data_IF_716281163374
#
_entry.id   IF_716281163374
#
_cell.length_a   1.000
_cell.length_b   1.000
_cell.length_c   1.000
_cell.angle_alpha   90.00
_cell.angle_beta   90.00
_cell.angle_gamma   90.00
#
_symmetry.space_group_name_H-M   'P 1'
#
loop_
_entity.id
_entity.type
_entity.pdbx_description
1 polymer ?
#
# COMPACT_ATOMS: atom_id res chain seq x y z
N UNK A 1 44.82 -34.01 -1.89
CA UNK A 1 45.57 -33.22 -2.17
C UNK A 1 45.20 -32.36 -2.81
N UNK A 2 45.48 -30.61 -1.99
CA UNK A 2 44.45 -29.70 -1.60
C UNK A 2 45.00 -28.69 -2.87
N UNK A 3 44.63 -28.16 -3.85
CA UNK A 3 44.44 -26.88 -4.83
C UNK A 3 44.54 -25.70 -4.53
N UNK A 4 45.97 -25.38 -3.70
CA UNK A 4 46.13 -23.97 -3.56
C UNK A 4 45.82 -22.92 -4.72
N UNK A 5 44.34 -22.66 -4.73
CA UNK A 5 44.26 -21.83 -5.61
C UNK A 5 44.94 -19.92 -5.25
N UNK A 6 45.97 -20.11 -5.47
CA UNK A 6 46.94 -18.80 -5.41
C UNK A 6 46.24 -17.38 -6.08
N UNK A 7 45.88 -16.42 -5.73
CA UNK A 7 45.25 -15.36 -6.08
C UNK A 7 46.60 -14.64 -7.02
N UNK A 8 46.31 -14.69 -8.68
CA UNK A 8 47.00 -14.02 -9.28
C UNK A 8 47.12 -12.75 -8.65
N UNK A 9 48.89 -12.04 -8.16
CA UNK A 9 48.67 -10.31 -7.88
C UNK A 9 49.13 -9.55 -8.94
N UNK A 10 48.66 -8.67 -9.53
CA UNK A 10 49.15 -7.88 -10.10
C UNK A 10 50.15 -6.66 -9.54
N UNK A 11 50.68 -5.98 -10.55
CA UNK A 11 51.92 -4.56 -9.82
C UNK A 11 50.82 -3.85 -9.01
N UNK A 12 51.36 -3.66 -7.76
CA UNK A 12 50.95 -2.64 -6.77
C UNK A 12 50.99 -1.54 -6.80
N UNK A 13 50.42 -0.28 -7.32
CA UNK A 13 50.55 1.13 -8.04
C UNK A 13 50.37 2.21 -7.14
N UNK A 14 51.08 3.02 -6.87
CA UNK A 14 50.85 3.87 -5.38
C UNK A 14 50.89 5.56 -6.10
N UNK A 15 49.76 5.76 -6.28
CA UNK A 15 49.49 6.99 -6.75
C UNK A 15 49.38 8.47 -6.15
N UNK A 16 50.10 9.31 -6.54
CA UNK A 16 50.28 10.84 -5.92
C UNK A 16 49.33 11.53 -4.94
N UNK A 17 47.67 10.76 -5.32
CA UNK A 17 47.17 10.99 -4.29
C UNK A 17 46.61 10.22 -3.44
N UNK A 18 47.46 9.32 -2.94
CA UNK A 18 47.47 8.10 -1.84
C UNK A 18 46.13 6.81 -2.37
N UNK A 19 46.18 7.24 -3.23
CA UNK A 19 45.48 5.66 -3.94
C UNK A 19 45.73 4.80 -4.54
N UNK A 20 45.56 3.26 -4.32
CA UNK A 20 46.24 2.02 -4.68
C UNK A 20 45.98 1.46 -5.53
N UNK A 21 46.09 1.27 -6.83
CA UNK A 21 45.63 0.25 -7.86
C UNK A 21 46.56 -0.95 -8.39
N UNK A 22 45.67 -1.81 -8.06
CA UNK A 22 46.31 -2.98 -8.98
C UNK A 22 45.98 -2.83 -10.30
N UNK A 23 47.23 -3.14 -11.12
CA UNK A 23 47.40 -3.79 -12.31
C UNK A 23 48.68 -3.73 -13.24
N UNK A 24 49.21 -3.29 -14.24
CA UNK A 24 50.06 -3.07 -15.08
C UNK A 24 49.83 -2.05 -16.28
N UNK A 25 52.01 -1.17 -15.70
CA UNK A 25 51.91 -0.29 -16.36
C UNK A 25 52.57 -0.69 -17.51
N UNK A 26 51.51 0.43 -19.22
CA UNK A 26 52.47 0.09 -19.48
C UNK A 26 52.49 1.65 -20.76
N UNK A 27 53.53 1.91 -21.73
CA UNK A 27 53.27 2.97 -22.09
C UNK A 27 52.46 3.02 -22.92
N UNK A 28 51.75 4.12 -22.88
CA UNK A 28 51.22 4.68 -24.13
C UNK A 28 51.73 5.06 -25.22
N UNK A 29 51.15 3.90 -26.43
CA UNK A 29 51.85 4.02 -27.49
C UNK A 29 51.42 5.34 -28.60
N UNK A 30 50.38 6.23 -28.30
CA UNK A 30 50.28 7.41 -28.97
C UNK A 30 50.59 8.40 -28.10
N UNK A 31 51.22 8.38 -26.85
CA UNK A 31 51.46 9.89 -26.31
C UNK A 31 52.38 9.27 -24.87
N UNK A 32 53.98 9.70 -25.40
CA UNK A 32 55.16 9.33 -24.91
C UNK A 32 55.35 10.00 -23.07
N UNK A 33 54.17 10.99 -22.94
CA UNK A 33 53.77 11.53 -21.42
C UNK A 33 53.26 10.82 -20.61
N UNK A 34 51.72 9.85 -20.84
CA UNK A 34 50.88 8.54 -20.56
C UNK A 34 51.59 7.42 -20.51
N UNK A 35 50.68 7.19 -19.46
CA UNK A 35 50.89 5.60 -19.58
C UNK A 35 49.54 4.80 -19.25
N UNK A 36 49.49 4.06 -19.62
CA UNK A 36 48.14 3.09 -19.61
C UNK A 36 48.43 1.80 -18.31
N UNK A 37 47.59 1.94 -17.79
CA UNK A 37 47.35 1.22 -16.94
C UNK A 37 46.31 -0.45 -17.03
N UNK A 38 46.64 -1.13 -17.53
CA UNK A 38 45.74 -2.73 -17.41
C UNK A 38 45.44 -2.95 -16.36
N UNK A 39 43.91 -3.18 -15.91
CA UNK A 39 43.49 -4.22 -14.44
C UNK A 39 43.14 -5.34 -15.21
N UNK A 40 42.93 -6.19 -13.67
CA UNK A 40 42.87 -7.81 -14.28
C UNK A 40 41.13 -7.83 -14.46
N UNK A 41 40.27 -7.07 -14.49
CA UNK A 41 38.89 -6.56 -14.18
C UNK A 41 38.27 -6.18 -15.22
N UNK A 42 38.92 -4.65 -16.16
CA UNK A 42 38.62 -3.48 -16.86
C UNK A 42 38.88 -3.86 -18.64
N UNK A 43 37.53 -3.58 -19.07
CA UNK A 43 37.85 -3.51 -20.34
C UNK A 43 39.19 -3.16 -21.10
N UNK A 44 39.15 -1.61 -20.64
CA UNK A 44 40.24 -0.71 -21.50
C UNK A 44 41.03 -0.51 -20.30
N UNK A 45 42.63 0.10 -20.87
CA UNK A 45 43.41 0.45 -20.21
C UNK A 45 43.07 1.75 -19.63
N UNK A 46 43.38 2.26 -18.28
CA UNK A 46 43.17 3.91 -17.84
C UNK A 46 44.46 4.43 -17.96
N UNK A 47 44.59 5.64 -18.47
CA UNK A 47 45.54 6.40 -18.85
C UNK A 47 45.62 7.10 -17.58
N UNK A 48 46.83 7.18 -17.35
CA UNK A 48 47.23 8.39 -16.67
C UNK A 48 48.81 9.13 -16.55
N UNK A 49 49.04 10.45 -16.10
CA UNK A 49 50.24 10.92 -16.55
C UNK A 49 51.51 10.15 -15.71
N UNK A 50 52.43 10.32 -16.50
CA UNK A 50 54.09 9.37 -15.93
C UNK A 50 53.79 10.00 -14.87
N UNK A 51 54.12 11.36 -14.21
CA UNK A 51 54.01 11.53 -12.60
C UNK A 51 53.42 11.73 -11.40
N UNK A 52 51.80 11.03 -11.92
CA UNK A 52 50.71 10.87 -11.23
C UNK A 52 51.13 9.60 -10.48
N UNK A 53 51.85 8.72 -10.93
CA UNK A 53 52.37 7.58 -10.28
C UNK A 53 53.31 7.91 -9.52
N UNK A 54 53.80 7.57 -8.23
CA UNK A 54 54.45 7.94 -7.33
C UNK A 54 55.79 6.09 -7.19
N UNK A 55 54.71 4.96 -7.29
CA UNK A 55 55.71 3.88 -7.02
C UNK A 55 54.89 2.76 -7.78
N UNK A 56 55.83 1.97 -8.20
CA UNK A 56 55.26 0.63 -8.87
C UNK A 56 55.88 -0.98 -7.69
N UNK A 57 54.89 -2.04 -7.44
CA UNK A 57 55.64 -2.82 -6.39
C UNK A 57 55.24 -3.55 -7.82
N UNK A 58 56.66 -4.54 -8.23
CA UNK A 58 56.06 -5.56 -9.60
C UNK A 58 55.89 -6.87 -8.89
N UNK A 59 54.83 -7.76 -9.37
CA UNK A 59 54.48 -8.68 -8.76
C UNK A 59 53.97 -9.78 -10.12
N UNK A 60 54.29 -11.10 -9.94
CA UNK A 60 54.00 -11.62 -10.92
C UNK A 60 52.90 -12.07 -11.57
N UNK A 61 51.69 -11.72 -12.93
CA UNK A 61 50.92 -11.04 -13.26
C UNK A 61 50.99 -12.02 -14.69
N UNK A 62 49.55 -13.05 -15.07
CA UNK A 62 48.68 -13.18 -16.09
C UNK A 62 49.03 -11.80 -17.09
N UNK A 63 48.72 -10.70 -16.83
CA UNK A 63 48.81 -9.23 -17.52
C UNK A 63 50.41 -9.44 -18.00
N UNK A 64 51.41 -9.57 -17.54
CA UNK A 64 52.74 -9.86 -18.08
C UNK A 64 52.47 -10.44 -19.63
N UNK A 65 52.32 -11.49 -19.64
CA UNK A 65 52.05 -12.49 -20.93
C UNK A 65 51.15 -11.99 -21.58
N UNK A 66 50.12 -11.68 -21.19
CA UNK A 66 48.69 -10.98 -22.03
C UNK A 66 49.51 -9.99 -22.79
N UNK A 67 50.98 -8.98 -22.26
CA UNK A 67 50.70 -7.96 -23.16
C UNK A 67 51.72 -8.45 -23.79
N UNK A 68 52.91 -9.46 -23.74
CA UNK A 68 53.88 -9.65 -24.91
C UNK A 68 52.40 -10.42 -26.09
N UNK A 69 51.99 -11.44 -25.68
CA UNK A 69 51.18 -12.36 -26.54
C UNK A 69 50.37 -10.90 -27.83
N UNK A 70 50.03 -9.76 -27.03
CA UNK A 70 49.04 -8.77 -27.61
C UNK A 70 50.07 -8.10 -28.65
N UNK A 71 51.40 -7.73 -28.38
CA UNK A 71 52.46 -7.01 -29.49
C UNK A 71 52.90 -8.16 -30.21
N UNK A 72 52.45 -9.51 -30.16
CA UNK A 72 52.77 -10.89 -30.99
C UNK A 72 51.84 -10.85 -32.07
N UNK A 73 50.37 -10.14 -31.82
CA UNK A 73 49.32 -10.42 -32.40
C UNK A 73 49.10 -10.25 -33.69
N UNK A 74 48.72 -11.04 -34.83
CA UNK A 74 48.11 -10.65 -35.75
C UNK A 74 46.86 -10.15 -36.07
N UNK A 75 46.49 -9.17 -37.33
CA UNK A 75 45.13 -8.30 -37.32
C UNK A 75 44.34 -9.64 -37.95
N UNK A 76 43.99 -11.14 -37.30
CA UNK A 76 43.09 -11.97 -37.85
C UNK A 76 42.60 -12.03 -37.05
N UNK A 77 40.88 -12.43 -36.73
CA UNK A 77 39.65 -12.62 -36.37
C UNK A 77 40.28 -14.03 -35.06
N UNK A 78 40.51 -15.18 -36.20
CA UNK A 78 41.10 -16.13 -35.27
C UNK A 78 42.02 -15.87 -34.48
N UNK A 79 43.29 -15.20 -34.75
CA UNK A 79 43.99 -14.86 -33.59
C UNK A 79 43.49 -13.94 -32.77
N UNK A 80 42.93 -13.03 -32.76
CA UNK A 80 42.13 -12.14 -31.65
C UNK A 80 41.31 -13.25 -31.15
N UNK A 81 40.33 -14.16 -31.38
CA UNK A 81 39.61 -14.99 -30.99
C UNK A 81 40.44 -15.87 -29.91
N UNK A 82 41.58 -16.55 -30.80
CA UNK A 82 42.59 -17.40 -29.65
C UNK A 82 43.20 -16.65 -28.07
N UNK A 83 43.52 -15.44 -28.71
CA UNK A 83 43.68 -14.90 -27.53
C UNK A 83 42.76 -14.23 -26.68
N UNK A 84 41.55 -14.14 -26.67
CA UNK A 84 40.57 -13.81 -26.03
C UNK A 84 40.39 -15.42 -24.94
N UNK A 85 40.35 -16.42 -25.47
CA UNK A 85 40.30 -17.85 -25.04
C UNK A 85 41.17 -18.06 -23.93
N UNK A 86 42.55 -17.60 -24.00
CA UNK A 86 43.83 -17.62 -23.06
C UNK A 86 43.40 -16.58 -22.27
N UNK A 87 42.61 -15.77 -22.74
CA UNK A 87 42.50 -14.44 -21.29
C UNK A 87 41.15 -14.99 -20.43
N UNK A 88 40.48 -15.69 -20.97
CA UNK A 88 39.21 -16.46 -20.33
C UNK A 88 39.95 -17.28 -19.51
N UNK A 89 40.65 -18.03 -19.74
CA UNK A 89 41.56 -19.55 -19.51
C UNK A 89 42.39 -18.90 -17.60
N UNK A 90 42.83 -17.76 -17.98
CA UNK A 90 43.90 -17.28 -17.29
C UNK A 90 42.86 -15.91 -16.47
N UNK A 91 41.53 -15.89 -16.07
CA UNK A 91 40.31 -15.29 -15.31
C UNK A 91 40.91 -13.74 -15.58
N UNK A 92 40.87 -13.37 -16.82
CA UNK A 92 40.88 -12.05 -17.81
C UNK A 92 40.07 -11.86 -18.35
N UNK A 93 38.44 -11.80 -17.47
CA UNK A 93 37.47 -11.56 -18.26
C UNK A 93 37.45 -10.48 -19.32
N UNK A 94 37.20 -9.28 -18.65
CA UNK A 94 37.27 -7.52 -19.01
C UNK A 94 37.93 -7.89 -20.49
N UNK A 95 38.99 -8.18 -20.50
CA UNK A 95 39.84 -8.45 -21.73
C UNK A 95 39.84 -9.39 -22.72
N UNK A 96 39.06 -10.51 -22.26
CA UNK A 96 38.86 -11.58 -23.50
C UNK A 96 37.83 -11.05 -23.79
N UNK A 97 36.38 -10.31 -23.13
CA UNK A 97 35.40 -9.95 -23.96
C UNK A 97 35.77 -8.89 -24.80
N UNK A 98 36.75 -7.96 -24.73
CA UNK A 98 37.63 -6.67 -25.43
C UNK A 98 37.99 -7.59 -26.84
N UNK A 99 38.36 -9.21 -26.84
CA UNK A 99 39.07 -9.60 -27.95
C UNK A 99 38.10 -10.28 -28.30
N UNK A 100 36.77 -10.94 -28.35
CA UNK A 100 35.83 -11.43 -28.84
C UNK A 100 34.84 -9.99 -29.28
N UNK A 101 34.89 -9.05 -28.85
CA UNK A 101 34.33 -7.59 -30.19
C UNK A 101 34.83 -7.71 -30.80
N UNK A 102 36.67 -7.60 -30.66
CA UNK A 102 37.51 -7.12 -31.87
C UNK A 102 37.48 -8.28 -33.09
N UNK A 103 37.85 -9.81 -32.33
CA UNK A 103 37.62 -10.43 -33.48
C UNK A 103 36.10 -10.82 -34.45
N UNK A 104 35.04 -10.25 -33.75
CA UNK A 104 33.40 -9.93 -34.49
C UNK A 104 33.74 -8.32 -35.46
N UNK A 105 34.37 -7.65 -35.31
CA UNK A 105 34.65 -6.50 -36.01
C UNK A 105 35.48 -6.64 -37.25
N UNK A 106 36.35 -7.72 -36.87
CA UNK A 106 37.52 -7.97 -37.96
C UNK A 106 36.60 -9.16 -39.06
N UNK A 107 35.97 -10.31 -38.46
CA UNK A 107 35.01 -10.95 -38.89
C UNK A 107 33.43 -10.85 -38.55
N UNK A 108 32.42 -10.24 -39.34
CA UNK A 108 31.24 -10.20 -39.11
C UNK A 108 30.50 -11.63 -39.16
N UNK A 109 31.13 -12.68 -39.48
CA UNK A 109 30.43 -13.85 -39.27
C UNK A 109 31.31 -14.85 -38.53
N UNK A 110 32.13 -14.34 -37.57
CA UNK A 110 32.63 -15.47 -37.35
C UNK A 110 31.73 -16.37 -35.50
N UNK A 111 31.36 -17.24 -36.06
CA UNK A 111 30.34 -18.06 -35.10
C UNK A 111 31.19 -17.81 -33.63
N UNK A 112 32.46 -18.46 -33.21
CA UNK A 112 32.79 -19.08 -32.44
C UNK A 112 33.06 -17.69 -30.88
N UNK A 113 33.38 -16.19 -31.69
CA UNK A 113 33.15 -14.89 -31.25
C UNK A 113 31.69 -14.98 -30.58
N UNK A 114 30.93 -14.72 -31.50
CA UNK A 114 29.58 -13.91 -31.33
C UNK A 114 28.98 -15.42 -30.11
N UNK A 115 29.29 -16.62 -30.08
CA UNK A 115 28.87 -17.91 -29.07
C UNK A 115 29.67 -17.24 -27.50
N UNK A 116 30.07 -16.67 -27.68
CA UNK A 116 31.32 -16.39 -26.23
C UNK A 116 30.83 -14.68 -26.00
N UNK A 117 30.48 -13.68 -26.90
CA UNK A 117 29.53 -12.93 -26.17
C UNK A 117 27.92 -12.88 -26.29
N UNK A 118 27.37 -14.09 -26.16
CA UNK A 118 25.91 -14.20 -26.38
C UNK A 118 25.23 -13.66 -27.13
N UNK A 119 25.95 -13.66 -28.07
CA UNK A 119 24.85 -13.59 -29.24
C UNK A 119 24.18 -14.11 -29.73
N UNK A 120 22.65 -13.81 -30.33
CA UNK A 120 21.86 -15.21 -30.96
C UNK A 120 22.08 -15.05 -32.82
N UNK A 121 22.17 -16.22 -33.36
CA UNK A 121 21.89 -16.34 -34.68
C UNK A 121 19.80 -16.22 -34.85
N UNK A 122 19.84 -15.21 -35.78
CA UNK A 122 18.30 -15.30 -36.28
C UNK A 122 18.38 -14.39 -37.91
N UNK A 123 17.76 -14.42 -38.28
CA UNK A 123 17.16 -14.70 -39.73
C UNK A 123 18.78 -14.13 -40.72
N UNK A 124 19.22 -15.45 -40.29
CA UNK A 124 20.94 -15.30 -41.36
C UNK A 124 21.64 -14.19 -40.57
N UNK A 125 21.82 -13.85 -39.71
CA UNK A 125 22.56 -12.55 -38.72
C UNK A 125 23.00 -12.72 -37.75
N UNK A 126 23.81 -12.68 -36.65
CA UNK A 126 24.26 -12.45 -35.30
C UNK A 126 23.98 -11.23 -34.78
N UNK A 127 22.90 -11.50 -34.04
CA UNK A 127 22.47 -10.10 -33.13
C UNK A 127 22.46 -10.34 -32.37
N UNK A 128 22.86 -8.84 -31.10
CA UNK A 128 23.10 -9.00 -29.67
C UNK A 128 21.94 -8.79 -29.38
N UNK A 129 21.98 -9.45 -27.80
CA UNK A 129 20.52 -9.54 -26.82
C UNK A 129 19.79 -8.16 -26.73
N UNK A 130 20.24 -6.95 -26.97
CA UNK A 130 19.65 -5.72 -26.80
C UNK A 130 18.79 -5.54 -28.65
N UNK A 131 19.64 -5.91 -29.81
CA UNK A 131 19.38 -5.97 -30.55
C UNK A 131 18.06 -6.96 -31.44
N UNK A 132 17.99 -8.07 -30.67
CA UNK A 132 16.99 -9.13 -30.27
C UNK A 132 15.77 -8.96 -30.22
N UNK A 133 15.88 -7.69 -29.01
CA UNK A 133 14.42 -7.18 -28.43
C UNK A 133 14.38 -6.47 -29.47
N UNK A 134 14.86 -5.47 -29.79
CA UNK A 134 14.10 -4.74 -31.59
C UNK A 134 13.84 -5.09 -32.29
N UNK A 135 14.41 -6.41 -32.65
CA UNK A 135 13.41 -7.16 -33.77
C UNK A 135 12.29 -7.66 -33.39
N UNK A 136 12.01 -8.00 -32.09
CA UNK A 136 11.44 -8.56 -31.52
C UNK A 136 10.05 -7.40 -31.11
N UNK A 137 10.04 -5.64 -31.46
CA UNK A 137 9.47 -4.90 -31.47
C UNK A 137 9.13 -4.21 -30.61
N UNK A 138 10.31 -4.09 -29.08
CA UNK A 138 10.47 -3.96 -27.74
C UNK A 138 11.12 -2.58 -28.02
N UNK A 139 11.34 -1.45 -27.30
CA UNK A 139 12.01 -0.52 -27.25
C UNK A 139 12.23 -0.25 -25.85
N UNK A 140 13.56 0.34 -25.35
CA UNK A 140 14.67 0.71 -24.57
C UNK A 140 13.85 1.76 -24.08
N UNK A 141 13.14 2.07 -22.97
CA UNK A 141 12.38 3.37 -22.30
C UNK A 141 13.07 3.51 -20.98
N UNK A 142 13.75 4.20 -20.44
CA UNK A 142 14.32 4.40 -19.13
C UNK A 142 14.53 2.97 -17.99
N UNK A 143 15.45 2.53 -19.48
CA UNK A 143 16.16 1.41 -18.44
C UNK A 143 15.62 -0.03 -18.97
N UNK A 144 14.15 0.29 -19.25
CA UNK A 144 13.10 -1.09 -19.47
C UNK A 144 12.83 -1.16 -20.57
N UNK A 145 12.91 -2.95 -21.20
CA UNK A 145 12.33 -2.80 -22.89
C UNK A 145 10.81 -3.25 -22.88
N UNK A 146 10.18 -2.19 -23.59
CA UNK A 146 8.93 -1.77 -23.17
C UNK A 146 8.18 -1.76 -25.08
N UNK A 147 7.15 -2.68 -24.92
CA UNK A 147 6.76 -2.44 -26.34
C UNK A 147 6.07 -0.48 -26.90
N UNK A 148 6.21 -0.08 -28.15
CA UNK A 148 6.05 1.04 -28.41
C UNK A 148 4.85 1.85 -27.70
N UNK A 149 3.46 0.33 -27.60
CA UNK A 149 2.41 1.01 -27.34
C UNK A 149 2.24 1.29 -25.86
N UNK A 150 2.72 0.19 -24.82
CA UNK A 150 3.12 0.61 -23.37
C UNK A 150 3.66 1.79 -23.01
N UNK A 151 5.13 2.19 -23.72
CA UNK A 151 5.13 3.59 -23.94
C UNK A 151 4.94 4.77 -24.40
N UNK A 152 3.93 4.57 -24.90
CA UNK A 152 2.83 5.45 -25.70
C UNK A 152 1.80 5.82 -24.08
N UNK A 153 1.22 4.67 -23.84
CA UNK A 153 0.34 4.84 -22.01
C UNK A 153 1.11 5.25 -21.65
N UNK A 154 2.45 4.80 -21.30
CA UNK A 154 3.17 5.55 -19.78
C UNK A 154 3.42 7.28 -20.25
N UNK A 155 4.07 7.45 -21.22
CA UNK A 155 3.83 9.10 -21.38
C UNK A 155 2.60 9.76 -21.39
N UNK A 156 1.53 9.36 -22.05
CA UNK A 156 0.18 9.44 -21.83
C UNK A 156 -0.21 10.15 -20.20
N UNK A 157 0.27 8.96 -19.63
CA UNK A 157 -0.02 8.79 -18.39
C UNK A 157 0.42 9.84 -17.34
N UNK A 158 1.65 9.86 -17.77
CA UNK A 158 3.07 10.95 -17.29
C UNK A 158 2.87 12.48 -17.98
N UNK A 159 2.03 12.40 -18.95
CA UNK A 159 1.11 13.71 -19.27
C UNK A 159 -0.13 14.01 -18.20
N UNK A 160 -0.77 13.32 -17.83
CA UNK A 160 -1.48 13.48 -16.96
C UNK A 160 -1.72 13.84 -15.97
N UNK A 161 -0.81 13.45 -15.26
CA UNK A 161 -0.19 13.21 -14.22
C UNK A 161 0.48 14.58 -13.79
N UNK A 162 1.27 14.93 -14.75
CA UNK A 162 2.01 16.79 -14.80
C UNK A 162 0.48 17.39 -14.78
N UNK A 163 -0.18 17.42 -15.66
CA UNK A 163 -1.85 18.23 -15.44
C UNK A 163 -2.21 18.24 -14.34
N UNK A 164 -2.23 16.86 -13.94
CA UNK A 164 -3.46 17.10 -12.84
C UNK A 164 -2.49 17.72 -11.25
N UNK A 165 -1.17 17.46 -11.06
CA UNK A 165 -0.09 17.54 -9.83
C UNK A 165 -0.20 19.41 -10.51
N UNK A 166 -0.54 20.18 -11.47
CA UNK A 166 -0.03 21.20 -11.43
C UNK A 166 -1.58 21.98 -11.03
N UNK A 167 -2.58 21.37 -11.67
CA UNK A 167 -3.92 21.77 -10.76
C UNK A 167 -4.27 21.48 -9.31
N UNK A 168 -3.36 20.42 -8.80
CA UNK A 168 -3.75 20.07 -7.13
C UNK A 168 -2.82 21.55 -6.50
N UNK A 169 -1.43 21.83 -7.13
CA UNK A 169 -1.09 23.04 -6.76
C UNK A 169 -1.96 24.39 -6.83
N UNK A 170 -2.53 24.32 -8.13
CA UNK A 170 -3.12 25.80 -8.20
C UNK A 170 -4.64 25.86 -7.19
N UNK A 171 -5.16 24.65 -6.60
CA UNK A 171 -6.18 24.55 -5.67
C UNK A 171 -5.74 24.94 -4.44
N UNK A 172 -4.76 24.40 -4.21
CA UNK A 172 -4.05 24.44 -3.24
C UNK A 172 -3.06 26.29 -2.35
N UNK A 173 -2.76 26.42 -3.86
CA UNK A 173 -2.94 28.28 -3.43
C UNK A 173 -4.05 28.93 -3.34
N UNK A 174 -5.26 28.70 -4.18
CA UNK A 174 -6.65 28.81 -3.83
C UNK A 174 -7.01 29.10 -2.54
N UNK A 175 -6.96 27.70 -1.95
CA UNK A 175 -7.06 27.47 -0.36
C UNK A 175 -6.34 28.59 -0.05
N UNK A 176 -5.28 28.80 0.37
CA UNK A 176 -4.43 29.49 0.87
C UNK A 176 -4.48 30.54 0.95
N UNK A 177 -5.40 31.31 -0.99
CA UNK A 177 -6.02 32.63 -0.73
C UNK A 177 -6.94 32.86 -0.27
N UNK A 178 -7.86 31.81 0.00
CA UNK A 178 -9.19 32.43 1.06
C UNK A 178 -8.86 32.40 2.16
N UNK A 179 -7.82 31.68 3.03
CA UNK A 179 -7.23 31.54 4.39
C UNK A 179 -6.50 32.81 4.60
N UNK A 180 -5.66 33.17 3.40
CA UNK A 180 -5.04 34.15 4.30
C UNK A 180 -5.16 35.64 3.71
N UNK A 181 -6.12 35.61 2.81
CA UNK A 181 -6.29 37.09 1.50
C UNK A 181 -7.23 38.02 2.02
N UNK A 182 -7.44 39.10 2.14
CA UNK A 182 -8.35 40.15 1.80
C UNK A 182 -10.01 39.79 1.36
N UNK A 183 -10.76 40.03 1.46
CA UNK A 183 -12.11 39.33 1.35
C UNK A 183 -12.53 39.42 0.20
N UNK A 184 -11.73 40.49 -1.33
CA UNK A 184 -12.18 40.09 -2.68
C UNK A 184 -10.84 39.47 -2.87
N UNK A 185 -9.81 38.74 -2.30
CA UNK A 185 -8.89 37.87 -2.69
C UNK A 185 -9.76 36.53 -2.44
N UNK A 186 -10.55 36.74 -1.46
CA UNK A 186 -11.21 35.32 -1.00
C UNK A 186 -12.29 34.76 -1.90
N UNK A 187 -13.03 35.85 -2.34
CA UNK A 187 -14.29 35.77 -3.36
C UNK A 187 -13.64 35.55 -4.60
N UNK A 188 -12.68 35.70 -5.20
CA UNK A 188 -12.10 35.71 -6.31
C UNK A 188 -11.30 34.35 -6.48
N UNK A 189 -10.74 33.86 -5.07
CA UNK A 189 -10.11 32.15 -5.17
C UNK A 189 -10.92 31.17 -5.15
N UNK A 190 -12.52 31.57 -4.71
CA UNK A 190 -13.72 31.05 -4.87
C UNK A 190 -13.95 30.64 -6.00
N UNK A 191 -14.91 32.39 -7.00
CA UNK A 191 -14.97 31.90 -8.03
C UNK A 191 -14.13 31.25 -9.01
N UNK A 192 -12.28 31.66 -8.78
CA UNK A 192 -11.69 30.75 -9.60
C UNK A 192 -12.08 29.27 -9.50
N UNK A 193 -12.35 28.79 -7.93
CA UNK A 193 -12.11 27.42 -7.69
C UNK A 193 -13.50 26.68 -8.41
N UNK A 194 -14.79 27.60 -8.60
CA UNK A 194 -16.18 27.37 -9.43
C UNK A 194 -15.34 27.56 -10.69
N UNK A 195 -15.05 27.40 -11.42
CA UNK A 195 -14.07 27.99 -12.97
C UNK A 195 -14.20 26.23 -13.32
N UNK A 196 -13.79 25.29 -12.11
CA UNK A 196 -13.27 24.12 -13.01
C UNK A 196 -14.43 22.99 -12.96
N UNK A 197 -14.60 23.27 -14.38
CA UNK A 197 -16.18 22.24 -14.84
C UNK A 197 -15.80 21.43 -16.15
N UNK A 198 -14.73 21.08 -16.12
CA UNK A 198 -13.82 19.76 -16.52
C UNK A 198 -13.45 18.64 -15.93
N UNK A 199 -14.11 17.48 -16.56
CA UNK A 199 -14.25 16.37 -15.99
C UNK A 199 -12.54 15.87 -15.58
N UNK A 200 -11.48 16.42 -15.96
CA UNK A 200 -10.25 16.21 -15.76
C UNK A 200 -9.51 16.65 -14.36
N UNK A 201 -10.57 17.97 -13.75
CA UNK A 201 -10.41 18.70 -12.54
C UNK A 201 -10.68 17.64 -11.38
N UNK A 202 -11.97 16.73 -11.54
CA UNK A 202 -12.57 15.93 -10.56
C UNK A 202 -11.15 15.30 -9.93
N UNK A 203 -10.19 14.45 -10.48
CA UNK A 203 -8.80 13.90 -9.93
C UNK A 203 -8.00 14.77 -8.82
N UNK A 204 -7.77 16.13 -9.43
CA UNK A 204 -7.54 17.00 -8.52
C UNK A 204 -8.17 17.80 -7.16
N UNK A 205 -9.25 17.70 -7.23
CA UNK A 205 -10.08 17.96 -6.57
C UNK A 205 -10.57 17.58 -5.59
N UNK A 206 -11.17 16.09 -5.47
CA UNK A 206 -10.26 14.78 -4.85
C UNK A 206 -9.53 14.53 -3.77
N UNK A 207 -7.84 14.97 -4.46
CA UNK A 207 -6.82 14.96 -3.77
C UNK A 207 -6.70 16.23 -2.32
N UNK A 208 -7.23 16.97 -3.38
CA UNK A 208 -7.08 18.65 -2.31
C UNK A 208 -8.00 18.08 -0.83
N UNK A 209 -8.98 17.09 -1.65
CA UNK A 209 -10.41 17.10 -0.24
C UNK A 209 -9.86 16.84 1.51
N UNK A 210 -9.16 16.15 1.21
CA UNK A 210 -8.16 15.82 2.74
C UNK A 210 -9.03 15.76 3.92
N UNK A 211 -7.98 15.79 5.22
CA UNK A 211 -8.54 16.87 6.16
C UNK A 211 -8.72 17.75 6.51
N UNK A 212 -9.09 18.66 5.17
CA UNK A 212 -9.22 20.19 5.31
C UNK A 212 -10.56 20.71 6.24
N UNK A 213 -10.67 21.97 6.68
CA UNK A 213 -11.95 22.10 7.57
C UNK A 213 -12.79 21.95 6.48
N UNK A 214 -14.47 22.06 7.50
CA UNK A 214 -15.77 21.37 6.48
C UNK A 214 -16.44 22.55 5.48
N UNK A 215 -15.92 24.09 5.63
CA UNK A 215 -16.18 25.01 4.74
C UNK A 215 -15.80 24.59 3.52
N UNK A 216 -14.30 24.46 3.14
CA UNK A 216 -13.71 24.08 1.87
C UNK A 216 -13.97 22.83 1.52
N UNK A 217 -14.19 21.79 2.21
CA UNK A 217 -14.68 20.53 1.74
C UNK A 217 -16.14 20.88 1.53
N UNK A 218 -16.81 21.58 1.89
CA UNK A 218 -18.38 22.13 1.01
C UNK A 218 -18.12 22.52 0.00
N UNK A 219 -17.20 23.92 -0.34
CA UNK A 219 -17.04 23.91 -1.82
C UNK A 219 -16.55 23.35 -2.44
N UNK A 220 -15.33 22.08 -2.07
CA UNK A 220 -15.38 21.35 -3.21
C UNK A 220 -16.15 20.39 -3.54
N UNK A 221 -17.43 19.98 -3.01
CA UNK A 221 -18.02 19.43 -3.08
C UNK A 221 -19.03 19.56 -4.22
N UNK A 222 -19.17 21.17 -4.01
CA UNK A 222 -20.12 22.02 -5.11
C UNK A 222 -19.66 22.19 -6.62
N UNK A 223 -18.01 22.57 -6.09
CA UNK A 223 -17.14 22.38 -7.65
C UNK A 223 -17.16 21.11 -8.14
N UNK A 224 -17.05 20.16 -7.89
CA UNK A 224 -17.43 18.79 -7.86
C UNK A 224 -18.61 18.44 -8.93
N UNK A 225 -20.10 18.87 -8.36
CA UNK A 225 -21.18 18.74 -8.67
C UNK A 225 -21.60 19.36 -9.69
N UNK A 226 -20.89 20.67 -10.04
CA UNK A 226 -20.93 21.56 -11.05
C UNK A 226 -20.79 20.91 -12.46
N UNK A 227 -19.74 20.08 -12.12
CA UNK A 227 -18.93 18.86 -13.05
C UNK A 227 -19.90 17.93 -14.36
N UNK A 228 -20.55 18.45 -15.17
CA UNK A 228 -21.53 17.14 -15.36
C UNK A 228 -20.82 16.00 -15.83
N UNK A 229 -21.31 15.12 -15.94
CA UNK A 229 -21.98 13.79 -16.25
C UNK A 229 -20.67 12.52 -15.38
N UNK A 230 -20.92 11.13 -15.48
CA UNK A 230 -21.00 10.15 -14.26
C UNK A 230 -19.90 9.85 -13.74
N UNK A 231 -18.86 10.22 -14.07
CA UNK A 231 -17.50 10.48 -13.44
C UNK A 231 -17.47 11.28 -12.29
N UNK A 232 -18.09 12.64 -12.45
CA UNK A 232 -18.39 13.64 -11.04
C UNK A 232 -19.92 13.04 -10.13
N UNK A 233 -20.76 12.35 -10.56
CA UNK A 233 -21.56 11.84 -9.47
C UNK A 233 -20.63 10.71 -8.80
N UNK A 234 -19.94 9.64 -9.20
CA UNK A 234 -19.78 8.73 -8.95
C UNK A 234 -18.16 9.90 -7.68
N UNK A 235 -17.56 10.30 -8.05
CA UNK A 235 -16.85 11.38 -7.37
C UNK A 235 -17.57 11.81 -5.74
N UNK A 236 -18.79 12.39 -5.73
CA UNK A 236 -19.38 12.75 -5.23
C UNK A 236 -20.59 11.22 -3.96
N UNK A 237 -20.69 10.05 -4.65
CA UNK A 237 -20.93 9.38 -4.30
C UNK A 237 -19.35 8.69 -3.25
N UNK A 238 -18.89 8.44 -3.44
CA UNK A 238 -17.36 7.91 -3.30
C UNK A 238 -17.11 8.72 -2.14
N UNK A 239 -16.89 10.04 -2.11
CA UNK A 239 -17.39 10.88 -1.09
C UNK A 239 -18.01 11.01 0.50
N UNK A 240 -18.78 10.66 -0.46
CA UNK A 240 -20.29 10.86 1.30
C UNK A 240 -20.28 9.76 1.49
N UNK A 241 -19.80 8.84 1.22
CA UNK A 241 -19.62 7.20 2.12
C UNK A 241 -18.59 7.16 2.88
N UNK A 242 -17.08 7.95 2.63
CA UNK A 242 -16.13 8.01 3.88
C UNK A 242 -16.16 9.10 4.87
N UNK A 243 -16.79 10.51 4.10
CA UNK A 243 -17.37 11.82 4.89
C UNK A 243 -17.84 11.53 6.17
N UNK A 244 -17.25 11.92 7.46
CA UNK A 244 -17.02 12.02 8.64
C UNK A 244 -18.18 12.61 9.34
N UNK A 245 -18.31 14.47 8.86
CA UNK A 245 -18.87 15.40 8.90
C UNK A 245 -20.07 15.32 8.63
N UNK A 246 -21.13 15.64 8.60
CA UNK A 246 -22.40 15.88 8.72
C UNK A 246 -22.95 16.67 7.89
N UNK A 247 -22.57 17.72 7.84
CA UNK A 247 -22.87 19.06 6.92
C UNK A 247 -22.37 18.54 5.36
N UNK A 248 -21.13 18.23 5.49
CA UNK A 248 -20.04 17.96 4.11
C UNK A 248 -21.18 16.82 3.48
N UNK A 249 -21.06 15.76 4.41
CA UNK A 249 -22.05 14.81 3.84
C UNK A 249 -23.67 15.39 2.42
N UNK A 250 -24.25 16.11 4.03
CA UNK A 250 -25.19 17.03 3.53
C UNK A 250 -25.17 17.03 1.75
N UNK A 251 -24.16 18.27 1.56
CA UNK A 251 -23.88 19.08 0.95
C UNK A 251 -23.87 17.92 -0.34
N UNK A 252 -22.80 16.63 -0.10
CA UNK A 252 -22.48 15.53 -1.16
C UNK A 252 -24.20 15.20 -1.40
N UNK A 253 -25.03 15.10 -0.94
CA UNK A 253 -26.46 14.69 -0.73
C UNK A 253 -27.27 15.65 -1.73
N UNK A 254 -27.36 17.13 -1.30
CA UNK A 254 -27.76 17.97 -2.24
C UNK A 254 -27.51 17.93 -3.30
N UNK A 255 -25.99 17.89 -3.91
CA UNK A 255 -25.58 17.86 -5.33
C UNK A 255 -26.18 17.01 -5.55
N UNK A 256 -26.03 15.53 -5.15
CA UNK A 256 -26.50 14.07 -5.91
C UNK A 256 -28.10 14.48 -6.09
N UNK A 257 -28.69 14.69 -5.67
CA UNK A 257 -30.16 15.10 -5.54
C UNK A 257 -30.28 15.86 -7.15
N UNK A 258 -29.68 16.72 -7.59
CA UNK A 258 -29.60 17.47 -9.05
C UNK A 258 -29.08 16.73 -10.19
N UNK A 259 -28.91 15.37 -9.65
CA UNK A 259 -28.61 14.70 -10.67
C UNK A 259 -29.26 13.05 -11.17
N UNK A 260 -29.15 13.00 -12.25
CA UNK A 260 -29.77 11.37 -12.77
C UNK A 260 -29.49 10.41 -13.38
N UNK A 261 -27.93 10.31 -13.39
CA UNK A 261 -27.04 9.34 -13.48
C UNK A 261 -27.07 7.98 -12.67
N UNK A 262 -27.62 7.18 -13.31
CA UNK A 262 -28.07 5.43 -13.36
C UNK A 262 -26.88 5.08 -11.91
N UNK A 263 -25.71 5.17 -12.34
CA UNK A 263 -23.93 5.05 -11.84
C UNK A 263 -24.39 5.30 -10.12
N UNK A 264 -25.17 6.21 -10.02
CA UNK A 264 -25.67 6.69 -8.40
C UNK A 264 -25.92 5.62 -7.96
N UNK A 265 -27.04 5.39 -7.69
CA UNK A 265 -27.73 3.90 -7.55
C UNK A 265 -26.59 2.67 -7.25
N UNK A 266 -26.54 2.34 -8.56
CA UNK A 266 -25.56 1.40 -8.16
C UNK A 266 -24.59 1.16 -7.47
N UNK A 267 -23.88 2.33 -7.30
CA UNK A 267 -22.49 2.70 -6.43
C UNK A 267 -22.91 2.34 -5.01
N UNK A 268 -24.22 3.56 -4.62
CA UNK A 268 -24.76 3.06 -3.29
C UNK A 268 -25.72 1.62 -2.70
N UNK A 269 -26.20 1.12 -3.51
CA UNK A 269 -26.42 -0.27 -3.67
C UNK A 269 -25.66 -1.30 -3.48
N UNK A 270 -24.47 -1.23 -4.00
CA UNK A 270 -23.33 -1.85 -3.67
C UNK A 270 -22.23 -1.52 -2.59
N UNK A 271 -22.41 -0.08 -1.79
CA UNK A 271 -21.61 -0.12 -0.56
C UNK A 271 -22.21 -0.50 0.68
N UNK A 272 -24.23 -1.15 0.20
CA UNK A 272 -24.79 -1.49 1.43
C UNK A 272 -24.25 -3.15 1.64
N UNK A 273 -23.22 -3.43 0.70
CA UNK A 273 -22.52 -5.34 0.83
C UNK A 273 -21.11 -4.62 1.80
N UNK A 274 -20.82 -3.53 2.54
CA UNK A 274 -19.40 -3.51 2.98
C UNK A 274 -19.07 -4.02 4.03
N UNK A 275 -18.11 -4.28 4.23
CA UNK A 275 -17.89 -4.44 6.26
C UNK A 275 -18.05 -3.61 7.23
N UNK A 276 -17.58 -2.89 6.82
CA UNK A 276 -18.02 -0.91 7.43
C UNK A 276 -19.49 -0.85 7.54
N UNK A 277 -19.64 -0.79 8.63
CA UNK A 277 -20.97 -0.37 9.52
C UNK A 277 -21.35 1.09 8.82
N UNK A 278 -20.40 1.89 9.10
CA UNK A 278 -20.38 3.25 9.08
C UNK A 278 -20.73 3.56 6.95
N UNK A 279 -20.10 2.76 6.55
CA UNK A 279 -20.39 2.83 4.85
C UNK A 279 -22.02 2.58 4.68
N UNK A 280 -22.70 1.38 5.25
CA UNK A 280 -23.23 0.97 5.13
C UNK A 280 -24.32 1.66 5.89
N UNK A 281 -24.39 2.47 6.81
CA UNK A 281 -25.61 3.03 7.14
C UNK A 281 -25.64 4.81 6.32
N UNK A 282 -24.29 5.06 6.23
CA UNK A 282 -23.81 6.01 4.96
C UNK A 282 -25.06 6.10 3.78
N UNK A 283 -24.77 4.86 2.97
CA UNK A 283 -25.10 4.14 1.83
C UNK A 283 -26.86 4.30 2.07
N UNK A 284 -27.18 3.96 2.94
CA UNK A 284 -28.58 3.35 3.25
C UNK A 284 -29.19 5.42 3.48
N UNK A 285 -28.60 5.73 4.08
CA UNK A 285 -29.19 7.48 4.53
C UNK A 285 -29.24 7.88 3.13
N UNK A 286 -28.25 8.11 2.46
CA UNK A 286 -28.47 8.59 0.73
C UNK A 286 -29.39 7.94 0.15
N UNK A 287 -29.50 6.54 -0.02
CA UNK A 287 -30.23 6.39 -0.96
C UNK A 287 -31.80 6.28 -0.28
N UNK A 288 -32.25 6.07 0.67
CA UNK A 288 -33.47 6.45 1.53
C UNK A 288 -34.12 8.25 0.70
N UNK A 289 -32.74 9.09 0.70
CA UNK A 289 -33.09 10.69 0.79
C UNK A 289 -33.31 10.92 -0.43
N UNK A 290 -32.76 9.95 -1.57
CA UNK A 290 -32.45 9.72 -3.05
C UNK A 290 -33.58 9.26 -3.79
N UNK A 291 -34.58 8.70 -2.89
CA UNK A 291 -35.79 7.99 -3.26
C UNK A 291 -35.72 6.65 -3.74
N UNK A 292 -34.44 6.09 -4.07
CA UNK A 292 -34.16 4.62 -4.73
C UNK A 292 -34.99 3.57 -3.90
N UNK A 293 -36.07 3.20 -4.56
CA UNK A 293 -37.17 2.44 -3.89
C UNK A 293 -36.83 0.70 -4.94
N UNK A 294 -35.75 0.96 -6.20
CA UNK A 294 -35.42 -0.51 -6.49
C UNK A 294 -34.44 -0.69 -5.45
N UNK A 295 -33.57 -0.37 -4.47
CA UNK A 295 -32.87 -0.35 -3.49
C UNK A 295 -32.91 -1.52 -2.14
N UNK A 296 -34.78 -0.91 -2.11
CA UNK A 296 -35.23 -1.84 -0.96
C UNK A 296 -34.79 -3.39 -0.80
N UNK A 297 -34.87 -4.24 -1.29
CA UNK A 297 -34.00 -5.38 -1.38
C UNK A 297 -32.98 -5.79 -0.89
N UNK A 298 -31.98 -4.86 -1.02
CA UNK A 298 -30.79 -4.45 -0.62
C UNK A 298 -30.56 -4.39 0.57
N UNK A 299 -31.30 -3.06 1.05
CA UNK A 299 -31.62 -2.73 2.04
C UNK A 299 -31.69 -3.58 3.60
N UNK A 300 -33.40 -4.24 3.19
CA UNK A 300 -33.45 -5.52 3.65
C UNK A 300 -32.48 -6.64 4.28
N UNK A 301 -31.77 -6.52 3.24
CA UNK A 301 -30.50 -7.67 3.56
C UNK A 301 -29.42 -6.70 4.43
N UNK A 302 -29.10 -5.82 4.43
CA UNK A 302 -28.23 -5.46 5.61
C UNK A 302 -29.32 -4.28 6.86
N UNK A 303 -30.30 -4.81 6.94
CA UNK A 303 -30.54 -4.37 8.18
C UNK A 303 -30.35 -4.72 9.77
N UNK A 304 -29.62 -5.87 9.64
CA UNK A 304 -28.52 -6.92 10.26
C UNK A 304 -28.05 -7.03 9.64
N UNK A 305 -26.59 -6.61 10.49
CA UNK A 305 -25.11 -6.86 10.01
C UNK A 305 -24.14 -7.56 11.01
N UNK A 306 -23.07 -8.33 10.86
CA UNK A 306 -22.05 -8.56 12.08
C UNK A 306 -20.69 -7.88 11.81
N UNK A 307 -20.81 -7.37 13.32
CA UNK A 307 -19.77 -6.75 13.59
C UNK A 307 -18.53 -7.71 14.46
N UNK A 308 -17.59 -7.65 14.52
CA UNK A 308 -16.56 -8.51 14.85
C UNK A 308 -15.74 -7.36 16.23
N UNK A 309 -15.88 -7.63 16.84
CA UNK A 309 -15.32 -6.95 18.49
C UNK A 309 -14.20 -7.94 18.85
N UNK A 310 -13.11 -7.51 19.92
CA UNK A 310 -12.07 -8.03 20.47
C UNK A 310 -12.82 -7.99 21.65
N UNK A 311 -13.44 -9.18 22.21
CA UNK A 311 -13.73 -9.58 24.04
C UNK A 311 -12.79 -10.39 24.97
N UNK A 312 -12.60 -10.04 25.59
CA UNK A 312 -11.50 -10.89 26.37
C UNK A 312 -12.47 -11.95 26.88
N UNK A 313 -12.00 -12.79 26.75
CA UNK A 313 -13.00 -14.07 27.29
C UNK A 313 -11.79 -14.96 27.85
N UNK A 314 -12.15 -15.71 29.28
CA UNK A 314 -11.42 -16.90 30.00
C UNK A 314 -11.13 -18.01 28.71
N UNK A 315 -10.02 -18.67 29.09
CA UNK A 315 -8.99 -19.82 28.33
C UNK A 315 -10.31 -20.95 27.98
N UNK A 316 -10.77 -21.04 29.48
CA UNK A 316 -11.63 -22.42 29.40
C UNK A 316 -13.31 -22.11 28.75
N UNK A 317 -13.36 -20.96 28.14
CA UNK A 317 -14.98 -21.33 27.55
C UNK A 317 -16.31 -21.25 28.02
N UNK A 318 -16.11 -21.27 29.18
CA UNK A 318 -16.99 -21.33 30.20
C UNK A 318 -18.15 -20.26 30.62
N UNK A 319 -17.91 -18.85 29.95
CA UNK A 319 -18.19 -17.73 30.18
C UNK A 319 -19.72 -17.39 29.12
N UNK A 320 -19.74 -18.17 28.16
CA UNK A 320 -20.84 -17.88 27.21
C UNK A 320 -22.26 -18.46 27.51
N UNK A 321 -22.91 -18.60 28.51
CA UNK A 321 -23.74 -19.39 28.50
C UNK A 321 -25.06 -18.30 29.83
N UNK A 322 -25.81 -17.58 29.19
CA UNK A 322 -26.74 -17.11 29.80
C UNK A 322 -27.39 -18.82 30.36
N UNK A 323 -28.01 -18.88 31.28
CA UNK A 323 -28.67 -19.97 32.19
C UNK A 323 -28.24 -21.59 32.71
N UNK A 324 -27.48 -21.12 33.59
CA UNK A 324 -27.24 -22.23 34.51
C UNK A 324 -27.73 -22.08 35.96
N UNK A 325 -28.67 -23.03 36.68
CA UNK A 325 -28.72 -23.13 37.98
C UNK A 325 -27.91 -22.91 39.25
N UNK A 326 -28.33 -22.20 40.36
CA UNK A 326 -27.54 -22.06 41.45
C UNK A 326 -26.76 -22.95 41.88
N UNK A 327 -25.94 -23.45 41.96
CA UNK A 327 -24.88 -24.48 42.19
C UNK A 327 -24.14 -24.04 43.76
N UNK A 328 -25.25 -24.40 44.36
CA UNK A 328 -24.91 -24.34 46.13
C UNK A 328 -23.62 -24.44 46.29
N UNK A 329 -22.93 -23.00 47.37
CA UNK A 329 -21.99 -23.07 47.55
C UNK A 329 -21.19 -24.03 48.83
N UNK A 330 -20.21 -24.63 48.14
CA UNK A 330 -19.73 -25.82 49.42
C UNK A 330 -18.77 -26.43 48.16
N UNK A 331 -17.87 -25.72 47.36
CA UNK A 331 -16.41 -26.17 47.50
C UNK A 331 -15.84 -25.53 46.03
N UNK A 332 -15.34 -24.51 46.40
CA UNK A 332 -13.76 -24.10 45.31
C UNK A 332 -13.10 -23.71 45.90
N UNK A 333 -11.71 -24.38 46.29
CA UNK A 333 -10.65 -23.88 47.10
C UNK A 333 -10.14 -22.47 45.99
N UNK A 334 -9.74 -21.57 46.55
CA UNK A 334 -9.07 -20.49 45.97
C UNK A 334 -7.90 -20.76 46.46
N UNK A 335 -6.96 -20.88 45.01
CA UNK A 335 -5.80 -20.49 45.04
C UNK A 335 -5.02 -18.94 44.66
N UNK A 336 -4.61 -18.35 45.44
CA UNK A 336 -4.09 -17.42 44.90
C UNK A 336 -2.64 -17.14 44.10
N UNK A 337 -2.85 -16.64 43.09
CA UNK A 337 -2.14 -16.66 41.64
C UNK A 337 -0.31 -15.68 42.71
N UNK A 338 0.55 -17.03 42.68
CA UNK A 338 1.40 -16.00 42.58
C UNK A 338 2.44 -15.19 41.63
N UNK A 339 3.06 -14.21 41.89
CA UNK A 339 3.20 -12.77 40.74
C UNK A 339 4.55 -14.07 39.76
N UNK A 340 3.68 -13.92 38.48
CA UNK A 340 4.41 -13.74 37.57
C UNK A 340 4.36 -12.73 36.95
N UNK A 341 5.39 -12.03 35.83
CA UNK A 341 5.46 -10.56 35.93
C UNK A 341 4.80 -10.04 34.87
N UNK A 342 4.59 -8.61 35.05
CA UNK A 342 3.97 -7.81 34.42
C UNK A 342 2.86 -6.81 34.01
N UNK A 343 1.71 -7.34 34.40
CA UNK A 343 0.78 -6.56 34.06
C UNK A 343 -0.48 -6.25 35.03
N UNK A 344 -0.53 -6.39 36.35
CA UNK A 344 -1.26 -6.14 37.38
C UNK A 344 -0.35 -4.72 38.23
N UNK A 345 -1.47 -4.16 38.63
CA UNK A 345 -1.27 -2.86 39.26
C UNK A 345 -1.60 -2.80 40.46
N UNK A 346 -2.62 -3.07 40.85
CA UNK A 346 -3.62 -2.44 41.76
C UNK A 346 -5.51 -3.04 41.38
N UNK A 347 -6.26 -3.29 42.33
CA UNK A 347 -7.24 -3.48 42.42
C UNK A 347 -8.59 -2.88 43.54
N UNK A 348 -9.26 -2.18 43.15
CA UNK A 348 -10.64 -2.00 44.08
C UNK A 348 -11.70 -2.97 43.95
N UNK A 349 -12.62 -2.76 44.89
CA UNK A 349 -14.25 -3.90 44.91
C UNK A 349 -14.90 -3.54 43.91
N UNK A 350 -14.13 -2.87 42.41
CA UNK A 350 -15.01 -2.77 41.74
C UNK A 350 -14.01 -2.80 40.17
N UNK A 351 -12.92 -2.48 40.54
CA UNK A 351 -12.65 -2.47 38.76
C UNK A 351 -11.03 -3.14 39.24
N UNK A 352 -9.67 -3.36 38.26
CA UNK A 352 -8.53 -3.63 38.11
C UNK A 352 -7.67 -2.52 37.11
N UNK A 353 -6.81 -2.10 37.53
CA UNK A 353 -5.59 -1.04 36.93
C UNK A 353 -4.93 -2.35 36.21
N UNK A 354 -4.56 -2.60 35.09
CA UNK A 354 -3.38 -2.87 33.92
C UNK A 354 -2.88 -2.16 33.48
N UNK A 355 -1.39 -2.46 33.16
CA UNK A 355 -0.63 -2.19 32.02
C UNK A 355 -0.84 -2.41 30.81
N UNK A 356 -0.86 -1.24 29.57
CA UNK A 356 -0.90 -1.42 27.99
C UNK A 356 0.16 -1.84 27.84
N UNK A 357 0.88 -2.39 26.75
CA UNK A 357 2.07 -3.14 26.20
C UNK A 357 2.65 -1.74 26.14
N UNK A 358 3.95 -1.51 26.23
CA UNK A 358 4.94 -0.42 25.86
C UNK A 358 4.94 0.15 24.68
N UNK A 359 5.13 1.33 24.51
CA UNK A 359 4.87 2.21 22.96
C UNK A 359 6.44 2.74 23.03
N UNK A 360 7.39 2.14 22.44
CA UNK A 360 8.68 2.10 22.10
C UNK A 360 8.72 3.47 21.05
N UNK A 361 9.98 4.54 21.24
CA UNK A 361 9.70 5.28 20.67
C UNK A 361 11.41 5.89 19.98
N UNK A 362 12.43 6.36 19.95
CA UNK A 362 13.62 6.56 19.76
C UNK A 362 13.70 7.21 21.00
N UNK A 363 14.54 6.56 22.09
CA UNK A 363 14.70 6.81 23.22
C UNK A 363 14.15 6.86 24.51
N UNK A 364 12.50 6.18 24.35
CA UNK A 364 11.41 6.60 25.30
C UNK A 364 10.53 5.28 24.90
N UNK A 365 10.87 4.77 26.14
CA UNK A 365 9.34 3.28 26.85
C UNK A 365 8.58 4.26 27.37
N UNK A 366 6.99 4.30 26.75
CA UNK A 366 6.16 4.39 27.84
C UNK A 366 5.01 3.21 28.29
N UNK A 367 4.49 2.46 29.09
CA UNK A 367 3.44 1.94 29.76
C UNK A 367 2.65 2.56 30.14
N UNK A 368 1.18 2.41 29.03
CA UNK A 368 -0.16 3.20 29.78
C UNK A 368 -0.94 1.99 30.54
N UNK A 369 -1.64 2.75 31.52
CA UNK A 369 -2.58 1.72 32.30
C UNK A 369 -3.73 1.92 31.91
N UNK A 370 -4.47 0.45 31.52
CA UNK A 370 -5.96 0.82 31.48
C UNK A 370 -6.83 0.54 32.45
N UNK A 371 -8.01 1.30 33.28
CA UNK A 371 -8.80 0.54 34.40
C UNK A 371 -9.99 -0.42 33.71
N UNK A 372 -9.91 -1.71 34.14
CA UNK A 372 -11.10 -2.64 33.44
C UNK A 372 -12.00 -2.65 34.47
N UNK A 373 -13.27 -2.41 34.16
CA UNK A 373 -14.36 -2.23 35.55
C UNK A 373 -14.38 -3.81 35.72
N UNK A 374 -14.94 -4.20 36.76
CA UNK A 374 -15.22 -5.71 37.46
C UNK A 374 -17.08 -5.83 37.18
N UNK A 375 -17.13 -6.93 36.27
CA UNK A 375 -18.49 -7.06 35.86
C UNK A 375 -18.97 -8.55 36.79
N UNK A 376 -20.05 -8.40 37.44
CA UNK A 376 -20.80 -9.37 37.77
C UNK A 376 -21.98 -9.29 37.60
N UNK A 377 -22.10 -10.51 36.88
CA UNK A 377 -24.24 -10.96 36.27
C UNK A 377 -23.93 -9.61 35.14
N UNK A 378 -23.47 -9.47 34.50
CA UNK A 378 -23.42 -8.29 33.34
C UNK A 378 -23.53 -6.68 33.64
N UNK A 379 -23.48 -6.42 35.16
CA UNK A 379 -23.54 -5.20 35.77
C UNK A 379 -21.71 -4.78 36.02
N UNK A 380 -21.69 -3.61 36.05
CA UNK A 380 -20.43 -3.09 36.20
C UNK A 380 -20.82 -3.01 37.78
N UNK A 381 -19.76 -3.32 38.69
CA UNK A 381 -20.02 -2.88 39.95
C UNK A 381 -20.04 -1.57 40.68
N UNK A 382 -19.27 -1.02 39.66
CA UNK A 382 -19.54 0.51 40.15
C UNK A 382 -20.73 1.02 39.54
N UNK A 383 -21.81 0.46 38.95
CA UNK A 383 -22.77 1.20 38.76
C UNK A 383 -24.21 0.91 39.62
N UNK A 384 -23.67 -0.30 40.95
CA UNK A 384 -24.79 -0.65 41.61
C UNK A 384 -24.91 0.51 42.87
N UNK A 385 -25.91 1.11 43.19
CA UNK A 385 -26.45 2.57 44.23
C UNK A 385 -25.83 1.73 45.66
N UNK A 386 -25.24 2.84 46.75
CA UNK A 386 -24.70 2.30 47.85
C UNK A 386 -25.99 2.20 48.63
N UNK A 387 -26.01 0.82 49.01
CA UNK A 387 -27.11 -0.04 49.87
C UNK A 387 -27.94 -0.97 49.32
N UNK A 388 -27.21 -2.15 47.95
CA UNK A 388 -27.82 -3.29 47.50
C UNK A 388 -27.00 -4.05 47.80
N UNK A 389 -25.81 -3.85 48.11
CA UNK A 389 -24.58 -4.87 48.60
C UNK A 389 -24.92 -5.38 50.07
N UNK A 390 -25.59 -6.61 50.11
CA UNK A 390 -25.50 -7.19 51.19
C UNK A 390 -24.61 -7.26 52.27
N UNK A 391 -24.54 -7.06 53.76
CA UNK A 391 -23.42 -7.50 54.70
C UNK A 391 -22.50 -8.10 54.74
N UNK A 392 -22.46 -9.63 53.96
CA UNK A 392 -21.84 -10.56 54.32
C UNK A 392 -21.15 -10.66 53.33
N UNK A 393 -19.95 -9.85 53.03
CA UNK A 393 -18.88 -9.74 51.78
C UNK A 393 -17.57 -10.24 53.32
N UNK A 394 -17.07 -11.97 53.22
CA UNK A 394 -16.34 -12.05 53.70
C UNK A 394 -15.14 -10.60 53.92
N UNK A 395 -14.48 -10.94 54.58
CA UNK A 395 -13.01 -10.20 55.36
C UNK A 395 -12.12 -11.05 54.96
N UNK A 396 -11.26 -10.76 54.03
CA UNK A 396 -9.91 -11.86 53.59
C UNK A 396 -8.87 -11.97 54.38
N UNK A 397 -9.02 -13.10 54.60
CA UNK A 397 -8.02 -13.43 55.94
C UNK A 397 -7.07 -14.77 55.05
N UNK A 398 -6.05 -14.29 55.18
CA UNK A 398 -4.84 -15.08 54.32
C UNK A 398 -4.36 -16.20 54.60
N UNK A 399 -4.65 -17.77 53.78
CA UNK A 399 -4.36 -18.67 53.96
C UNK A 399 -4.97 -20.09 52.88
N UNK A 400 -4.09 -20.69 52.66
CA UNK A 400 -4.08 -21.88 51.98
C UNK A 400 -4.87 -22.13 50.68
N UNK A 401 -3.82 -22.58 49.53
CA UNK A 401 -3.86 -22.89 48.43
C UNK A 401 -4.75 -24.11 47.68
N UNK A 402 -5.17 -24.26 46.03
CA UNK A 402 -5.19 -25.07 45.43
C UNK A 402 -4.91 -24.70 44.02
N UNK A 403 -3.76 -25.11 43.46
CA UNK A 403 -3.13 -23.86 41.87
C UNK A 403 -3.33 -24.77 41.07
N UNK A 404 -4.37 -23.45 39.96
CA UNK A 404 -4.52 -24.58 38.40
C UNK A 404 -3.19 -23.47 37.70
N UNK A 405 -2.56 -23.37 36.67
CA UNK A 405 -1.37 -23.30 36.06
C UNK A 405 -2.36 -22.49 34.76
N UNK A 406 -1.96 -21.27 34.68
CA UNK A 406 -1.71 -20.24 33.33
C UNK A 406 -3.00 -20.87 32.66
N UNK A 407 -4.04 -19.37 32.17
CA UNK A 407 -4.19 -18.38 31.16
C UNK A 407 -5.13 -17.59 31.63
N UNK A 408 -4.37 -15.60 31.73
CA UNK A 408 -5.59 -14.64 31.86
C UNK A 408 -6.57 -14.94 30.80
N UNK A 409 -7.40 -13.82 30.29
CA UNK A 409 -8.43 -13.79 29.76
C UNK A 409 -7.54 -13.49 28.65
N UNK A 410 -8.06 -14.16 27.66
CA UNK A 410 -7.17 -13.93 25.79
C UNK A 410 -8.57 -13.20 24.98
N UNK A 411 -7.77 -12.24 24.07
CA UNK A 411 -8.53 -11.65 23.15
C UNK A 411 -9.12 -12.87 22.32
N UNK A 412 -10.67 -12.71 21.84
CA UNK A 412 -11.10 -13.49 21.18
C UNK A 412 -12.09 -12.39 20.28
N UNK A 413 -12.20 -12.59 19.07
CA UNK A 413 -12.84 -12.00 17.94
C UNK A 413 -14.20 -12.49 17.97
N UNK A 414 -15.66 -11.82 18.28
CA UNK A 414 -16.86 -12.21 18.83
C UNK A 414 -17.82 -11.42 17.47
N UNK A 415 -18.56 -11.97 16.84
CA UNK A 415 -19.41 -11.77 15.94
C UNK A 415 -20.82 -11.07 16.57
N UNK A 416 -20.61 -10.03 16.58
CA UNK A 416 -22.03 -9.42 17.37
C UNK A 416 -22.73 -8.99 16.35
N UNK A 417 -24.31 -9.34 16.10
CA UNK A 417 -24.96 -8.24 15.43
C UNK A 417 -25.38 -6.98 15.89
N UNK A 418 -25.19 -6.39 14.64
CA UNK A 418 -25.32 -5.12 14.41
C UNK A 418 -26.69 -4.70 14.00
N UNK A 419 -27.90 -3.80 14.75
CA UNK A 419 -28.64 -3.19 14.24
C UNK A 419 -28.75 -1.85 13.42
N UNK A 420 -28.91 -1.90 12.47
CA UNK A 420 -28.03 -0.55 11.13
C UNK A 420 -29.18 0.40 11.31
N UNK A 421 -29.51 1.30 12.12
CA UNK A 421 -30.61 2.85 11.85
C UNK A 421 -30.69 3.36 10.95
N UNK A 422 -29.83 3.76 10.42
CA UNK A 422 -29.77 4.29 8.86
C UNK A 422 -30.47 3.39 7.80
N UNK A 423 -30.48 1.89 7.84
CA UNK A 423 -31.01 1.07 6.78
C UNK A 423 -32.28 1.09 7.24
N UNK A 424 -33.10 0.78 8.74
CA UNK A 424 -34.30 1.18 9.24
C UNK A 424 -35.06 2.43 8.42
N UNK A 425 -34.53 3.24 9.29
CA UNK A 425 -34.54 4.94 8.88
C UNK A 425 -35.16 4.66 7.14
N UNK A 426 -34.19 3.77 6.53
CA UNK A 426 -34.70 4.36 4.73
C UNK A 426 -35.50 3.53 4.23
N UNK A 427 -35.63 2.05 5.03
CA UNK A 427 -36.73 1.29 4.38
C UNK A 427 -38.45 2.15 4.97
N UNK A 428 -38.31 2.68 5.96
CA UNK A 428 -39.74 3.36 6.54
C UNK A 428 -40.03 4.39 5.78
N UNK A 429 -38.61 5.00 5.49
CA UNK A 429 -39.01 6.47 4.10
C UNK A 429 -39.28 5.99 2.84
N UNK A 430 -38.77 4.99 2.46
CA UNK A 430 -39.16 4.81 1.16
C UNK A 430 -40.64 3.77 0.90
N UNK A 431 -41.07 2.88 1.85
CA UNK A 431 -41.53 1.86 1.97
C UNK A 431 -43.24 2.56 2.43
N UNK A 432 -42.94 3.55 4.01
CA UNK A 432 -44.30 3.98 4.84
C UNK A 432 -44.28 2.97 5.69
N UNK A 433 -43.65 1.95 5.65
CA UNK A 433 -43.66 0.44 6.17
C UNK A 433 -43.14 0.46 7.74
N UNK A 434 -43.24 -0.28 8.50
CA UNK A 434 -42.39 -0.17 10.11
C UNK A 434 -42.43 -1.45 10.62
N UNK A 435 -41.50 -2.78 10.23
CA UNK A 435 -41.32 -4.30 10.99
C UNK A 435 -40.12 -4.10 11.99
N UNK A 436 -39.56 -3.28 12.23
CA UNK A 436 -38.38 -3.19 13.08
C UNK A 436 -37.37 -3.39 12.44
N UNK A 437 -36.44 -4.60 12.89
CA UNK A 437 -35.42 -4.83 12.55
C UNK A 437 -35.31 -6.72 12.29
N UNK A 438 -37.26 -6.93 12.15
CA UNK A 438 -37.30 -8.31 11.85
C UNK A 438 -37.37 -8.29 10.29
N UNK A 439 -36.10 -9.04 9.44
CA UNK A 439 -35.84 -9.46 7.96
C UNK A 439 -36.76 -10.44 7.83
N UNK A 440 -37.56 -11.41 8.65
CA UNK A 440 -38.03 -12.14 7.88
C UNK A 440 -39.56 -11.09 7.85
N UNK A 441 -40.31 -10.79 8.38
CA UNK A 441 -41.61 -9.96 8.25
C UNK A 441 -41.31 -8.82 7.00
N UNK A 442 -40.25 -8.41 6.80
CA UNK A 442 -39.82 -7.43 6.14
C UNK A 442 -39.39 -8.40 4.24
N UNK A 443 -39.44 -9.55 4.36
CA UNK A 443 -39.28 -10.47 3.07
C UNK A 443 -40.59 -11.27 2.56
N UNK A 444 -41.51 -11.30 4.06
CA UNK A 444 -42.86 -11.48 3.56
C UNK A 444 -43.56 -10.82 3.10
N UNK A 445 -43.52 -9.68 3.55
CA UNK A 445 -44.61 -8.60 3.08
C UNK A 445 -43.64 -8.23 1.54
N UNK A 446 -42.37 -7.95 1.19
CA UNK A 446 -41.71 -7.38 0.14
C UNK A 446 -42.34 -8.39 -1.35
N UNK A 447 -41.97 -10.00 -0.71
CA UNK A 447 -42.80 -10.68 -1.43
C UNK A 447 -44.38 -11.01 -1.97
N UNK A 448 -44.72 -10.07 -1.32
CA UNK A 448 -46.40 -9.92 -1.47
C UNK A 448 -46.81 -8.79 -1.80
N UNK A 449 -46.51 -7.85 -1.87
CA UNK A 449 -46.68 -6.35 -2.13
C UNK A 449 -45.88 -5.30 -2.84
N UNK A 450 -44.62 -5.32 -2.55
CA UNK A 450 -44.00 -4.85 -2.98
C UNK A 450 -43.20 -5.20 -4.61
N UNK A 451 -43.53 -4.31 -4.97
CA UNK A 451 -42.88 -4.58 -7.04
C UNK A 451 -42.16 -3.36 -6.89
N UNK A 452 -40.64 -3.34 -7.63
CA UNK A 452 -39.67 -2.29 -7.22
C UNK A 452 -39.52 -1.46 -8.77
N UNK A 453 -40.53 -2.50 -9.53
CA UNK A 453 -40.17 -2.64 -11.23
C UNK A 453 -41.77 -2.42 -11.49
N UNK A 454 -42.60 -1.47 -11.28
CA UNK A 454 -43.80 -1.36 -11.77
C UNK A 454 -43.91 -1.06 -13.14
N UNK A 455 -44.22 -2.35 -14.31
CA UNK A 455 -44.00 -1.60 -14.95
C UNK A 455 -45.39 -0.64 -15.68
N UNK A 456 -45.35 0.17 -16.23
CA UNK A 456 -46.10 1.32 -16.09
C UNK A 456 -47.31 0.89 -17.00
N UNK A 457 -48.39 1.30 -16.44
CA UNK A 457 -49.59 1.16 -17.04
C UNK A 457 -49.74 1.52 -18.56
N UNK A 458 -49.99 0.93 -19.37
CA UNK A 458 -49.91 1.47 -20.92
C UNK A 458 -51.25 2.08 -20.65
N UNK A 459 -51.05 3.52 -21.02
CA UNK A 459 -52.28 4.57 -21.16
C UNK A 459 -52.29 4.49 -22.84
N UNK A 460 -53.20 3.65 -23.32
CA UNK A 460 -54.05 4.14 -24.52
C UNK A 460 -54.34 2.47 -25.21
N UNK A 461 -56.07 2.99 -25.30
CA UNK A 461 -56.01 1.44 -26.03
C UNK A 461 -56.08 2.06 -27.70
N UNK A 462 -55.74 0.49 -28.18
CA UNK A 462 -55.54 1.09 -29.69
C UNK A 462 -56.72 1.06 -30.26
N UNK A 463 -56.68 1.96 -31.38
CA UNK A 463 -57.92 2.05 -31.85
C UNK A 463 -58.93 1.18 -33.04
#
# INVERSE_FOLDING_TARGET
MCILNGAASADEIQLRGGGQVQGKVAPDPNDPTRVQLWLLNSKKPLSFQKQQILRVIPKASPLDDYLKKKAELTPDAKAQFELGEWCEQNELAGLALSHYEAAVTLDRGYEPAHQKLGHVFHDGHWLTHDELRRVQGLIKYKGRWITPEEKSQVEGNAKTAVAHNSLVRRIRLLRQSMIDGPEDRRLKAEEQLMQFREPNAIHPLIRVFGNDVPEFRKLLVRAIGEIPGPEAASALVARLLVETDQEVRQASLDQLKLRNERNIELQLSRALHSSNIAVINRAAWAIGHLGFESAVPKLISALITTEEQTVWANPDGRGLLNNAPPVSAGSMGFAAPSPSPGFFLSANGSSFAVMTPPIVGPGVVANGAIGVPWFYDGVALGAVPPGMISPNIPAMTPGASTYSPNRGPVPRIVAVPYENLEVHDALVRLTQRDFEYNVSAWRAWMNREFNPNAVPVRKVPQP
#
